data_IF_890969729310
#
_entry.id   IF_890969729310
#
_cell.length_a   1.000
_cell.length_b   1.000
_cell.length_c   1.000
_cell.angle_alpha   90.00
_cell.angle_beta   90.00
_cell.angle_gamma   90.00
#
_symmetry.space_group_name_H-M   'P 1'
#
loop_
_entity.id
_entity.type
_entity.pdbx_description
1 polymer ?
#
# COMPACT_ATOMS: atom_id res chain seq x y z
N UNK A 1 -10.85 -12.70 15.70
CA UNK A 1 -10.69 -12.02 15.25
C UNK A 1 -11.49 -12.72 14.28
N UNK A 2 -12.88 -12.57 14.10
CA UNK A 2 -13.70 -12.99 13.22
C UNK A 2 -15.47 -12.05 13.71
N UNK A 3 -15.95 -11.26 12.74
CA UNK A 3 -16.69 -10.66 12.85
C UNK A 3 -17.77 -11.03 12.04
N UNK A 4 -19.29 -11.74 11.78
CA UNK A 4 -20.29 -11.89 11.01
C UNK A 4 -21.21 -11.15 11.05
N UNK A 5 -21.68 -10.71 9.99
CA UNK A 5 -22.94 -9.67 9.77
C UNK A 5 -23.36 -10.42 8.13
N UNK A 6 -24.54 -10.95 8.54
CA UNK A 6 -25.52 -11.60 7.88
C UNK A 6 -24.58 -12.04 6.11
N UNK A 7 -24.23 -13.09 6.70
CA UNK A 7 -23.28 -13.80 5.51
C UNK A 7 -21.72 -13.26 5.12
N UNK A 8 -21.54 -11.84 5.46
CA UNK A 8 -20.49 -11.04 5.55
C UNK A 8 -19.87 -11.19 6.24
N UNK A 9 -18.28 -11.99 6.08
CA UNK A 9 -17.38 -12.23 7.11
C UNK A 9 -16.26 -11.49 7.39
N UNK A 10 -15.29 -10.44 8.29
CA UNK A 10 -14.62 -9.89 8.37
C UNK A 10 -13.37 -10.68 9.65
N UNK A 11 -12.21 -10.77 9.03
CA UNK A 11 -11.23 -11.49 10.25
C UNK A 11 -10.06 -11.12 9.80
N UNK A 12 -8.98 -11.46 10.61
CA UNK A 12 -7.59 -11.28 10.54
C UNK A 12 -7.15 -10.72 8.77
N UNK A 13 -7.25 -12.50 8.23
CA UNK A 13 -7.22 -12.09 6.58
C UNK A 13 -8.32 -11.83 5.62
N UNK A 14 -8.10 -10.13 5.19
CA UNK A 14 -9.23 -10.05 4.70
C UNK A 14 -10.14 -11.02 3.10
N UNK A 15 -8.58 -11.44 3.13
CA UNK A 15 -8.71 -12.20 1.70
C UNK A 15 -9.61 -13.59 1.60
N UNK A 16 -9.50 -14.17 2.67
CA UNK A 16 -10.15 -15.56 3.42
C UNK A 16 -11.20 -15.13 3.67
N UNK A 17 -11.26 -13.92 4.63
CA UNK A 17 -12.83 -13.92 4.92
C UNK A 17 -14.01 -13.31 3.76
N UNK A 18 -13.42 -12.86 2.96
CA UNK A 18 -14.22 -12.03 1.97
C UNK A 18 -14.30 -13.71 1.06
N UNK A 19 -13.78 -14.80 0.96
CA UNK A 19 -13.46 -15.62 -0.03
C UNK A 19 -15.08 -16.65 1.05
N UNK A 20 -15.00 -16.61 1.85
CA UNK A 20 -16.45 -17.36 2.87
C UNK A 20 -17.15 -16.63 2.83
N UNK A 21 -17.13 -15.30 2.45
CA UNK A 21 -18.62 -14.50 2.68
C UNK A 21 -19.25 -15.06 1.51
N UNK A 22 -20.52 -14.43 1.65
CA UNK A 22 -21.57 -14.56 0.49
C UNK A 22 -22.46 -12.99 0.57
N UNK A 23 -22.79 -13.40 -1.36
CA UNK A 23 -23.31 -11.67 -1.53
C UNK A 23 -24.58 -10.84 -0.57
N UNK A 24 -25.67 -11.78 0.66
CA UNK A 24 -26.79 -11.75 0.96
C UNK A 24 -26.71 -10.37 1.60
N UNK A 25 -25.68 -9.97 2.28
CA UNK A 25 -25.55 -8.64 2.66
C UNK A 25 -25.65 -7.32 1.62
N UNK A 26 -24.76 -7.56 0.57
CA UNK A 26 -24.69 -6.74 -0.52
C UNK A 26 -26.11 -6.19 -1.05
N UNK A 27 -26.71 -7.18 -1.03
CA UNK A 27 -28.36 -6.99 -1.72
C UNK A 27 -28.92 -6.02 -0.47
N UNK A 28 -28.51 -5.64 0.83
CA UNK A 28 -29.51 -5.09 1.33
C UNK A 28 -28.88 -3.81 1.80
N UNK A 29 -28.68 -2.53 1.66
CA UNK A 29 -28.48 -1.19 1.95
C UNK A 29 -28.28 -0.97 3.44
N UNK A 30 -29.13 -1.60 3.79
CA UNK A 30 -28.29 -1.70 5.56
C UNK A 30 -27.42 -2.27 6.01
N UNK A 31 -26.98 -3.11 5.49
CA UNK A 31 -25.75 -4.06 5.76
C UNK A 31 -24.43 -3.73 5.09
N UNK A 32 -24.18 -3.13 4.10
CA UNK A 32 -23.41 -2.23 3.63
C UNK A 32 -22.65 -0.84 4.12
N UNK A 33 -24.06 0.16 4.40
CA UNK A 33 -23.83 1.51 5.00
C UNK A 33 -25.52 1.42 6.09
N UNK A 34 -24.54 1.07 7.39
CA UNK A 34 -25.68 1.29 8.89
C UNK A 34 -26.23 3.18 8.75
N UNK A 35 -25.33 3.39 8.24
CA UNK A 35 -25.25 4.82 8.43
C UNK A 35 -25.97 5.79 7.57
N UNK A 36 -26.74 4.84 6.52
CA UNK A 36 -26.93 5.59 4.98
C UNK A 36 -26.81 6.47 4.18
N UNK A 37 -24.45 6.40 4.60
CA UNK A 37 -24.06 7.24 3.51
C UNK A 37 -24.35 7.76 2.05
N UNK A 38 -23.73 6.29 2.11
CA UNK A 38 -23.90 5.44 0.31
C UNK A 38 -24.98 5.91 -0.42
N UNK A 39 -25.69 6.46 -1.07
CA UNK A 39 -26.73 6.08 -2.36
C UNK A 39 -26.94 4.84 -2.41
N UNK A 40 -28.30 4.52 -1.68
CA UNK A 40 -28.67 3.41 -2.53
C UNK A 40 -28.32 2.59 -4.05
N UNK A 41 -27.52 1.73 -3.87
CA UNK A 41 -27.99 1.13 -5.21
C UNK A 41 -29.36 0.63 -5.80
N UNK A 42 -30.10 1.16 -6.54
CA UNK A 42 -31.57 1.28 -6.73
C UNK A 42 -31.52 -0.31 -7.91
N UNK A 43 -30.41 -1.20 -7.57
CA UNK A 43 -30.66 -2.03 -9.01
C UNK A 43 -31.84 -2.61 -9.33
N UNK A 44 -32.66 -1.88 -10.06
CA UNK A 44 -34.18 -2.53 -10.45
C UNK A 44 -33.89 -3.11 -12.04
N UNK A 45 -33.30 -4.41 -11.65
CA UNK A 45 -33.24 -5.15 -12.20
C UNK A 45 -32.93 -6.51 -11.92
N UNK A 46 -34.00 -7.67 -12.26
CA UNK A 46 -34.03 -8.76 -11.55
C UNK A 46 -33.11 -9.57 -12.83
N UNK A 47 -32.20 -9.44 -12.45
CA UNK A 47 -30.92 -10.21 -13.08
C UNK A 47 -31.28 -11.57 -12.90
N UNK A 48 -31.52 -12.36 -13.32
CA UNK A 48 -31.58 -13.61 -13.38
C UNK A 48 -29.99 -13.90 -13.71
N UNK A 49 -29.59 -14.13 -11.96
CA UNK A 49 -27.92 -14.72 -11.75
C UNK A 49 -28.14 -16.03 -12.00
N UNK A 50 -27.14 -16.82 -12.14
CA UNK A 50 -26.33 -17.97 -12.36
C UNK A 50 -26.22 -18.55 -11.03
N UNK A 51 -26.18 -17.45 -10.06
CA UNK A 51 -25.20 -18.28 -8.79
C UNK A 51 -26.73 -16.80 -7.88
N UNK A 52 -27.16 -18.42 -7.04
CA UNK A 52 -27.92 -17.23 -5.86
C UNK A 52 -27.45 -16.74 -4.41
N UNK A 53 -27.69 -15.98 -4.07
CA UNK A 53 -27.45 -15.40 -3.11
C UNK A 53 -26.80 -15.64 -2.02
N UNK A 54 -27.12 -17.21 -1.72
CA UNK A 54 -26.09 -17.95 -0.36
C UNK A 54 -25.42 -18.52 -1.49
N UNK A 55 -24.62 -18.53 -2.31
CA UNK A 55 -23.14 -18.87 -2.69
C UNK A 55 -22.09 -18.00 -2.27
N UNK A 56 -21.31 -18.93 -1.94
CA UNK A 56 -19.63 -18.30 -1.04
C UNK A 56 -19.09 -17.38 -2.55
N UNK A 57 -18.21 -16.47 -1.95
CA UNK A 57 -17.56 -15.63 -3.34
C UNK A 57 -16.69 -16.84 -3.60
N UNK A 58 -15.93 -17.63 -2.64
CA UNK A 58 -14.86 -18.85 -2.95
C UNK A 58 -15.56 -19.18 -4.47
N UNK A 59 -16.49 -20.44 -3.97
CA UNK A 59 -17.59 -20.90 -5.46
C UNK A 59 -17.39 -19.83 -6.61
N UNK A 60 -18.14 -18.96 -6.34
CA UNK A 60 -18.07 -17.77 -7.48
C UNK A 60 -17.17 -17.76 -8.41
N UNK A 61 -16.03 -17.05 -7.56
CA UNK A 61 -14.94 -17.55 -8.08
C UNK A 61 -13.81 -18.33 -8.49
N UNK A 62 -13.96 -19.70 -8.40
CA UNK A 62 -13.35 -20.81 -8.83
C UNK A 62 -14.21 -20.98 -10.03
N UNK A 63 -15.79 -20.41 -10.15
CA UNK A 63 -16.24 -20.84 -11.44
C UNK A 63 -15.94 -20.00 -12.72
N UNK A 64 -15.68 -18.65 -12.23
CA UNK A 64 -15.43 -17.17 -13.09
C UNK A 64 -13.86 -17.57 -13.51
N UNK A 65 -13.30 -18.76 -12.96
CA UNK A 65 -11.71 -18.94 -13.01
C UNK A 65 -11.67 -19.84 -14.24
N UNK A 66 -10.90 -19.52 -15.29
CA UNK A 66 -11.08 -20.35 -16.67
C UNK A 66 -10.15 -21.13 -15.90
N UNK A 67 -11.13 -22.59 -16.02
CA UNK A 67 -10.03 -24.34 -15.47
C UNK A 67 -9.36 -24.51 -17.00
N UNK A 68 -9.55 -23.99 -17.94
CA UNK A 68 -8.77 -25.10 -19.29
C UNK A 68 -8.12 -23.46 -20.37
N UNK A 69 -7.20 -23.01 -20.32
CA UNK A 69 -6.42 -21.96 -21.23
C UNK A 69 -6.60 -22.93 -21.79
N UNK A 70 -7.66 -22.20 -23.31
CA UNK A 70 -7.55 -22.49 -24.73
C UNK A 70 -6.52 -22.35 -25.27
N UNK A 71 -5.32 -23.32 -25.28
CA UNK A 71 -4.04 -23.03 -25.51
C UNK A 71 -3.67 -22.78 -27.14
N UNK A 72 -5.00 -22.50 -27.87
CA UNK A 72 -4.95 -21.76 -29.59
C UNK A 72 -5.78 -20.64 -29.20
N UNK A 73 -5.68 -19.76 -28.79
CA UNK A 73 -6.47 -18.48 -28.77
C UNK A 73 -4.81 -17.21 -28.45
N UNK A 74 -4.62 -16.64 -29.30
CA UNK A 74 -3.83 -15.69 -29.75
C UNK A 74 -4.08 -14.48 -28.95
N UNK A 75 -3.73 -14.35 -27.41
CA UNK A 75 -3.92 -12.99 -26.86
C UNK A 75 -3.81 -11.70 -27.41
N UNK A 76 -2.94 -11.36 -28.64
CA UNK A 76 -2.36 -10.37 -29.10
C UNK A 76 -2.68 -9.16 -29.77
N UNK A 77 -4.13 -9.60 -29.88
CA UNK A 77 -5.22 -8.54 -29.92
C UNK A 77 -5.95 -7.60 -28.76
N UNK A 78 -6.26 -8.79 -27.67
CA UNK A 78 -6.16 -8.35 -26.64
C UNK A 78 -5.25 -7.24 -25.35
N UNK A 79 -3.64 -7.87 -25.64
CA UNK A 79 -2.47 -7.24 -25.14
C UNK A 79 -2.49 -6.11 -25.82
N UNK A 80 -2.77 -6.07 -26.97
CA UNK A 80 -2.63 -4.44 -27.96
C UNK A 80 -3.40 -3.56 -28.06
N UNK A 81 -4.84 -4.08 -27.66
CA UNK A 81 -5.98 -2.52 -27.02
C UNK A 81 -5.31 -2.39 -25.79
N UNK A 82 -5.14 -3.06 -24.90
CA UNK A 82 -4.68 -2.62 -23.72
C UNK A 82 -3.09 -2.15 -23.27
N UNK A 83 -2.28 -2.04 -24.18
CA UNK A 83 -0.80 -1.57 -24.28
C UNK A 83 -1.19 -0.22 -24.37
N UNK A 84 -1.28 0.70 -23.77
CA UNK A 84 -1.14 2.29 -23.55
C UNK A 84 0.26 2.78 -24.57
N UNK A 85 -0.15 3.44 -25.36
CA UNK A 85 1.80 4.09 -25.61
C UNK A 85 2.38 4.97 -24.73
N UNK A 86 1.98 4.85 -23.78
CA UNK A 86 2.36 6.02 -22.63
C UNK A 86 1.62 6.21 -21.72
N UNK A 87 2.21 5.78 -20.42
CA UNK A 87 2.14 5.58 -19.33
C UNK A 87 2.13 6.94 -18.61
N UNK A 88 1.05 7.46 -17.82
CA UNK A 88 1.43 8.95 -17.17
C UNK A 88 0.97 8.41 -16.13
N UNK A 89 1.70 8.68 -14.70
CA UNK A 89 1.25 8.78 -13.56
C UNK A 89 1.57 9.99 -12.72
N UNK A 90 -0.02 10.42 -12.43
CA UNK A 90 0.10 11.26 -11.29
C UNK A 90 0.25 11.01 -10.36
N UNK A 91 1.11 11.86 -9.53
CA UNK A 91 1.15 12.34 -8.07
C UNK A 91 0.98 13.23 -7.22
N UNK A 92 -0.38 12.26 -6.90
CA UNK A 92 -1.53 13.16 -5.87
C UNK A 92 -0.40 13.41 -4.77
N UNK A 93 0.22 14.97 -4.65
CA UNK A 93 1.00 14.93 -3.78
C UNK A 93 0.47 15.49 -2.45
N UNK A 94 -0.51 14.64 -2.28
CA UNK A 94 -1.02 15.25 -0.69
C UNK A 94 0.04 15.62 0.23
N UNK A 95 0.55 16.62 0.59
CA UNK A 95 1.43 17.13 1.27
C UNK A 95 1.37 16.94 2.45
N UNK A 96 1.40 15.48 3.05
CA UNK A 96 1.71 15.11 4.54
C UNK A 96 2.70 15.89 5.12
N UNK A 97 1.87 16.24 6.30
CA UNK A 97 2.82 16.99 7.39
C UNK A 97 3.87 16.26 7.73
N UNK A 98 4.25 15.02 7.46
CA UNK A 98 4.72 13.83 7.75
C UNK A 98 6.16 14.46 6.75
N UNK A 99 5.83 14.17 5.79
CA UNK A 99 7.09 14.63 5.04
C UNK A 99 7.80 16.07 5.62
N UNK A 100 7.24 16.75 5.98
CA UNK A 100 7.90 18.11 6.45
C UNK A 100 8.74 18.06 7.46
N UNK A 101 8.00 17.21 8.16
CA UNK A 101 8.67 16.52 10.00
C UNK A 101 10.18 15.97 9.16
N UNK A 102 10.15 15.16 8.69
CA UNK A 102 11.18 14.12 8.47
C UNK A 102 12.28 14.94 8.15
N UNK A 103 11.81 16.20 6.80
CA UNK A 103 13.24 16.92 6.37
C UNK A 103 13.56 17.39 7.20
N UNK A 104 12.59 18.28 8.56
CA UNK A 104 13.42 18.79 9.63
C UNK A 104 13.96 18.03 10.54
N UNK A 105 13.64 16.84 10.57
CA UNK A 105 14.72 15.54 11.20
C UNK A 105 15.79 15.21 11.13
N UNK A 106 15.84 14.92 9.46
CA UNK A 106 16.94 14.46 8.67
C UNK A 106 18.31 16.00 8.87
N UNK A 107 17.58 17.65 8.13
CA UNK A 107 18.51 18.45 8.45
C UNK A 107 19.36 18.71 9.95
N UNK A 108 18.70 18.51 10.58
CA UNK A 108 19.38 18.95 12.36
C UNK A 108 20.18 17.20 12.42
N UNK A 109 19.37 15.91 12.35
CA UNK A 109 20.61 14.75 12.73
C UNK A 109 22.00 15.24 11.72
N UNK A 110 21.71 15.18 10.60
CA UNK A 110 22.81 15.12 10.01
C UNK A 110 24.11 16.91 10.13
N UNK A 111 23.13 17.83 10.59
CA UNK A 111 24.10 19.41 10.90
C UNK A 111 25.01 18.60 12.62
N UNK A 112 24.43 18.11 13.15
CA UNK A 112 24.70 17.80 14.51
C UNK A 112 26.12 16.85 14.37
N UNK A 113 25.39 15.71 13.29
CA UNK A 113 26.93 14.63 13.14
C UNK A 113 27.77 15.37 12.45
N UNK A 114 27.63 16.12 10.94
CA UNK A 114 29.03 17.35 10.81
C UNK A 114 29.72 18.06 11.68
N UNK A 115 29.06 18.59 12.85
CA UNK A 115 29.71 19.92 13.83
C UNK A 115 30.57 18.56 14.92
N UNK A 116 30.00 17.43 15.22
CA UNK A 116 30.97 16.40 15.58
C UNK A 116 31.83 15.92 14.88
N UNK A 117 31.90 16.06 13.76
CA UNK A 117 33.15 15.10 13.05
C UNK A 117 34.13 16.28 12.51
N UNK A 118 33.61 17.59 12.99
CA UNK A 118 34.21 18.79 12.58
C UNK A 118 35.12 19.30 13.80
N UNK A 119 34.23 19.12 14.95
CA UNK A 119 35.10 18.83 15.99
C UNK A 119 36.44 17.92 16.69
N UNK A 120 35.88 16.60 16.17
CA UNK A 120 37.46 15.29 15.97
C UNK A 120 38.05 16.20 15.47
N UNK A 121 38.11 16.26 14.34
CA UNK A 121 38.83 17.07 13.53
C UNK A 121 39.74 17.96 13.48
N UNK A 122 39.14 19.08 13.85
CA UNK A 122 40.02 20.59 14.64
C UNK A 122 40.96 19.76 15.85
N UNK A 123 40.36 19.21 16.83
CA UNK A 123 41.27 18.53 18.11
C UNK A 123 42.11 17.24 17.19
N UNK A 124 42.04 16.63 16.15
CA UNK A 124 43.38 16.13 16.02
C UNK A 124 44.24 16.99 15.41
N UNK A 125 44.02 17.90 14.51
CA UNK A 125 45.16 18.75 13.77
C UNK A 125 45.46 19.33 15.32
N UNK A 126 45.03 19.65 15.96
CA UNK A 126 45.65 20.88 17.47
C UNK A 126 46.90 19.65 17.79
N UNK A 127 46.24 18.74 17.83
CA UNK A 127 46.91 18.03 18.49
C UNK A 127 48.61 17.54 18.10
N UNK A 128 48.51 17.06 16.36
CA UNK A 128 49.37 17.06 15.50
C UNK A 128 50.16 17.74 15.74
N UNK A 129 49.64 19.46 14.91
CA UNK A 129 50.33 20.28 15.36
C UNK A 129 51.28 20.62 16.43
N UNK A 130 50.68 20.61 17.83
CA UNK A 130 51.38 20.50 18.90
C UNK A 130 52.17 19.11 19.43
N UNK A 131 52.24 18.13 18.76
CA UNK A 131 53.42 17.22 18.80
C UNK A 131 54.47 17.60 17.82
N UNK A 132 53.98 18.62 16.81
CA UNK A 132 55.46 19.13 15.98
C UNK A 132 56.70 19.65 16.20
N UNK A 133 55.85 20.82 17.39
CA UNK A 133 56.03 21.31 18.11
C UNK A 133 57.36 21.72 18.95
N UNK A 134 57.09 20.33 19.95
CA UNK A 134 58.25 20.01 20.67
C UNK A 134 59.21 18.81 20.23
N UNK A 135 59.69 18.62 19.51
CA UNK A 135 61.27 18.11 19.72
C UNK A 135 62.27 19.29 19.27
N UNK A 136 62.44 20.03 20.27
CA UNK A 136 63.46 20.86 20.45
C UNK A 136 63.72 20.77 21.82
N UNK A 137 64.29 19.45 22.86
CA UNK A 137 65.30 19.40 23.92
C UNK A 137 66.70 18.96 23.50
N UNK A 138 67.39 20.11 23.52
CA UNK A 138 68.56 20.21 23.48
C UNK A 138 69.32 20.21 24.62
N UNK A 139 70.40 19.22 24.74
CA UNK A 139 71.05 19.12 26.17
C UNK A 139 70.27 18.30 27.49
#
# INVERSE_FOLDING_TARGET
>A
CVSSSRGMLSGCYPLESILQSTLICLSDQTCIDPTKTFKALNSSSSISSRFPLNTTIESIVNELMVEELLSNTSYDAYYKQCAPLSCTYSYIDNRNVIDGITILISLYGGLVIIYRILAIFIVKQCLCMSKRVTPTETD
#
